data_IF_451871553223
#
_entry.id   IF_451871553223
#
_cell.length_a   1.000
_cell.length_b   1.000
_cell.length_c   1.000
_cell.angle_alpha   90.00
_cell.angle_beta   90.00
_cell.angle_gamma   90.00
#
_symmetry.space_group_name_H-M   'P 1'
#
loop_
_entity.id
_entity.type
_entity.pdbx_description
1 polymer ?
#
# COMPACT_ATOMS: atom_id res chain seq x y z
N UNK A 1 10.43 -10.64 2.39
CA UNK A 1 10.56 -9.03 2.72
C UNK A 1 8.44 -9.18 3.57
N UNK A 2 9.06 -8.37 4.86
CA UNK A 2 7.95 -8.05 5.73
C UNK A 2 6.91 -7.35 4.64
N UNK A 3 5.90 -7.80 4.29
CA UNK A 3 4.87 -6.77 3.72
C UNK A 3 3.87 -5.67 4.34
N UNK A 4 4.30 -4.70 5.55
CA UNK A 4 4.15 -4.49 6.46
C UNK A 4 4.49 -2.98 6.34
N UNK A 5 4.05 -2.49 5.55
CA UNK A 5 3.82 -0.77 5.20
C UNK A 5 2.60 -0.05 5.92
N UNK A 6 3.55 0.83 6.94
CA UNK A 6 2.55 1.67 7.73
C UNK A 6 2.45 3.20 6.56
N UNK A 7 0.70 3.45 7.27
CA UNK A 7 0.46 4.50 5.79
C UNK A 7 1.24 5.65 7.00
N UNK A 8 1.52 6.62 6.28
CA UNK A 8 1.50 8.31 6.89
C UNK A 8 0.60 8.92 7.48
N UNK A 9 -0.42 9.33 6.57
CA UNK A 9 -2.01 9.77 6.78
C UNK A 9 -3.23 9.00 6.61
N UNK A 10 -3.93 9.44 7.12
CA UNK A 10 -5.55 8.63 7.35
C UNK A 10 -6.13 8.81 6.09
N UNK A 11 -6.51 8.02 5.66
CA UNK A 11 -7.08 8.39 3.98
C UNK A 11 -8.59 9.17 4.11
N UNK A 12 -8.91 9.31 5.53
CA UNK A 12 -9.88 10.37 5.80
C UNK A 12 -10.18 11.53 5.99
N UNK A 13 -9.44 11.97 7.11
CA UNK A 13 -8.39 12.98 7.95
C UNK A 13 -7.39 13.69 7.80
N UNK A 14 -6.77 13.41 6.94
CA UNK A 14 -5.12 13.35 6.82
C UNK A 14 -4.46 13.22 7.77
N UNK A 15 -4.75 13.04 9.35
CA UNK A 15 -3.93 13.07 10.50
C UNK A 15 -3.01 11.97 10.13
N UNK A 16 -1.67 11.92 11.16
CA UNK A 16 -1.14 11.18 11.13
C UNK A 16 -1.17 9.93 12.90
N UNK A 17 -2.01 10.34 13.72
CA UNK A 17 -2.52 9.38 14.94
C UNK A 17 -3.27 8.09 14.51
N UNK A 18 -2.09 6.89 13.89
CA UNK A 18 -2.67 5.70 12.91
C UNK A 18 -2.06 4.97 13.73
N UNK A 19 -2.50 4.31 14.36
CA UNK A 19 -2.40 2.79 14.95
C UNK A 19 -2.75 1.42 14.26
N UNK A 20 -1.77 -0.02 14.43
CA UNK A 20 -2.20 -1.12 13.93
C UNK A 20 -3.70 -1.33 14.90
N UNK A 21 -4.23 -2.06 14.12
CA UNK A 21 -5.55 -2.80 15.10
C UNK A 21 -5.73 -3.95 14.55
N UNK A 22 -6.30 -4.61 16.29
CA UNK A 22 -6.14 -6.18 15.88
C UNK A 22 -6.99 -7.18 15.11
N UNK A 23 -8.14 -6.29 14.87
CA UNK A 23 -9.28 -6.97 13.57
C UNK A 23 -8.06 -7.93 12.62
N UNK A 24 -6.96 -8.04 12.07
CA UNK A 24 -6.30 -8.37 10.92
C UNK A 24 -5.36 -8.00 10.36
N UNK A 25 -4.60 -8.88 9.26
CA UNK A 25 -3.45 -8.11 9.18
C UNK A 25 -3.73 -7.10 8.02
N UNK A 26 -2.92 -6.17 8.16
CA UNK A 26 -2.99 -4.49 7.87
C UNK A 26 -4.30 -3.84 7.83
N UNK A 27 -4.56 -4.13 9.22
CA UNK A 27 -5.65 -3.52 10.13
C UNK A 27 -5.19 -2.18 10.53
N UNK A 28 -5.98 -1.24 10.67
CA UNK A 28 -5.26 0.18 11.17
C UNK A 28 -6.58 0.85 11.55
N UNK A 29 -5.96 1.70 12.46
CA UNK A 29 -6.93 2.82 13.39
C UNK A 29 -6.59 4.14 13.16
N UNK A 30 -7.03 5.25 13.14
CA UNK A 30 -6.64 6.67 13.31
C UNK A 30 -7.92 7.12 14.49
N UNK A 31 -6.59 7.12 15.49
CA UNK A 31 -7.34 7.56 16.78
C UNK A 31 -7.95 9.39 17.06
N UNK A 32 -7.24 10.19 15.85
CA UNK A 32 -7.80 11.76 15.65
C UNK A 32 -9.54 11.85 15.28
N UNK A 33 -9.67 10.91 14.16
CA UNK A 33 -11.02 10.45 13.59
C UNK A 33 -11.61 9.33 14.31
N UNK A 34 -11.31 8.53 14.68
CA UNK A 34 -12.09 7.40 15.44
C UNK A 34 -12.59 6.29 14.13
N UNK A 35 -11.66 6.34 13.18
CA UNK A 35 -11.90 5.11 11.64
C UNK A 35 -10.98 3.90 11.46
N UNK A 36 -11.50 2.98 11.50
CA UNK A 36 -10.33 1.99 11.07
C UNK A 36 -10.76 1.42 9.33
N UNK A 37 -9.29 1.31 9.20
CA UNK A 37 -9.69 0.94 7.58
C UNK A 37 -8.22 -0.43 7.52
N UNK A 38 -8.77 -1.17 6.44
CA UNK A 38 -7.66 -2.29 6.18
C UNK A 38 -6.55 -1.69 4.48
N UNK A 39 -5.39 -2.38 5.17
CA UNK A 39 -4.45 -2.15 3.81
C UNK A 39 -3.96 -2.74 2.86
N UNK A 40 -4.37 -3.34 1.78
CA UNK A 40 -3.84 -4.27 1.04
C UNK A 40 -2.72 -4.16 0.23
N UNK A 41 -1.38 -5.10 -0.10
CA UNK A 41 -0.98 -5.14 -1.16
C UNK A 41 -1.54 -5.41 -2.04
N UNK A 42 -1.33 -5.37 -3.70
CA UNK A 42 -1.84 -6.10 -4.70
C UNK A 42 -0.85 -6.32 -5.50
N UNK A 43 0.24 -6.21 -5.49
CA UNK A 43 1.73 -6.72 -6.46
C UNK A 43 1.93 -5.25 -7.27
N UNK A 44 2.84 -5.71 -8.18
CA UNK A 44 3.41 -5.03 -8.91
C UNK A 44 2.27 -4.29 -10.33
N UNK A 45 2.37 -3.33 -10.46
CA UNK A 45 0.97 -3.66 -11.74
C UNK A 45 2.50 -3.48 -12.81
N UNK A 46 1.58 -4.05 -14.16
CA UNK A 46 1.65 -4.59 -15.58
C UNK A 46 2.58 -3.46 -16.13
N UNK A 47 2.20 -2.24 -15.67
CA UNK A 47 2.78 -0.73 -16.52
C UNK A 47 4.37 -0.79 -15.76
N UNK A 48 4.62 -1.02 -14.59
CA UNK A 48 5.92 -1.20 -13.60
C UNK A 48 6.83 -1.93 -13.98
N UNK A 49 6.08 -3.11 -15.18
CA UNK A 49 6.71 -4.22 -15.73
C UNK A 49 7.19 -4.21 -17.10
N UNK A 50 8.00 -3.19 -17.66
CA UNK A 50 8.41 -2.94 -18.92
C UNK A 50 9.06 -3.90 -19.00
N UNK A 51 9.27 -5.11 -19.87
CA UNK A 51 10.13 -6.15 -20.25
C UNK A 51 11.42 -5.27 -21.68
N UNK A 52 12.50 -5.62 -21.05
CA UNK A 52 13.10 -4.18 -21.61
C UNK A 52 13.54 -5.45 -23.31
N UNK A 53 12.66 -6.06 -23.65
CA UNK A 53 12.83 -7.07 -25.12
C UNK A 53 12.50 -6.35 -26.06
N UNK A 54 12.82 -5.24 -26.70
CA UNK A 54 13.28 -4.49 -27.95
C UNK A 54 14.78 -4.29 -28.12
N UNK A 55 15.36 -5.47 -28.19
CA UNK A 55 16.67 -5.55 -29.01
C UNK A 55 17.08 -6.75 -29.89
N UNK A 56 16.93 -6.70 -30.99
CA UNK A 56 17.39 -7.28 -31.83
C UNK A 56 16.30 -7.80 -32.97
N UNK A 57 15.77 -7.97 -34.02
CA UNK A 57 16.46 -8.21 -35.64
C UNK A 57 15.66 -7.08 -36.61
N UNK A 58 16.66 -6.26 -37.08
CA UNK A 58 15.79 -5.43 -38.45
C UNK A 58 17.42 -6.55 -39.47
N UNK A 59 16.41 -6.92 -40.18
CA UNK A 59 17.28 -7.78 -41.53
C UNK A 59 17.16 -6.02 -42.85
#
# INVERSE_FOLDING_TARGET
MSERAAPFYCPYCGDEDLFPNETGHGAWECRACNRAFQLKYLGLLARGVQSDSAGGDRI
#
